data_IF_947088323929
#
_entry.id   IF_947088323929
#
_cell.length_a   1.000
_cell.length_b   1.000
_cell.length_c   1.000
_cell.angle_alpha   90.00
_cell.angle_beta   90.00
_cell.angle_gamma   90.00
#
_symmetry.space_group_name_H-M   'P 1'
#
loop_
_entity.id
_entity.type
_entity.pdbx_description
1 polymer ?
#
# COMPACT_ATOMS: atom_id res chain seq x y z
N UNK A 1 -23.52 15.41 35.88
CA UNK A 1 -23.61 14.76 34.72
C UNK A 1 -23.56 15.38 33.27
N UNK A 2 -22.45 16.06 33.32
CA UNK A 2 -22.02 16.75 31.74
C UNK A 2 -22.25 15.25 30.70
N UNK A 3 -23.48 15.05 29.71
CA UNK A 3 -23.34 14.60 28.50
C UNK A 3 -23.01 14.40 28.20
N UNK A 4 -21.56 13.61 27.29
CA UNK A 4 -20.69 13.64 26.34
C UNK A 4 -21.70 14.10 25.29
N UNK A 5 -21.17 15.12 24.24
CA UNK A 5 -22.19 15.50 22.83
C UNK A 5 -21.64 13.87 22.08
N UNK A 6 -22.61 13.15 22.05
CA UNK A 6 -23.10 12.32 20.91
C UNK A 6 -22.55 12.64 19.83
N UNK A 7 -21.72 11.25 18.92
CA UNK A 7 -20.98 11.87 17.61
C UNK A 7 -22.24 12.93 16.63
N UNK A 8 -22.01 13.98 16.64
CA UNK A 8 -23.10 14.64 15.77
C UNK A 8 -22.65 14.40 14.10
N UNK A 9 -23.38 13.52 13.37
CA UNK A 9 -23.20 13.63 11.98
C UNK A 9 -23.35 15.05 11.37
N UNK A 10 -22.01 15.83 11.07
CA UNK A 10 -21.89 16.75 10.63
C UNK A 10 -22.89 17.22 9.72
N UNK A 11 -23.59 18.34 9.36
CA UNK A 11 -25.25 18.53 8.67
C UNK A 11 -24.05 18.55 7.27
N UNK A 12 -24.99 18.30 6.19
CA UNK A 12 -24.07 18.68 4.73
C UNK A 12 -23.96 19.85 4.48
N UNK A 13 -24.75 20.96 5.32
CA UNK A 13 -24.73 22.29 4.86
C UNK A 13 -22.89 22.91 5.35
N UNK A 14 -22.97 22.12 6.85
CA UNK A 14 -21.79 22.01 7.68
C UNK A 14 -20.27 21.71 6.88
N UNK A 15 -20.63 20.50 6.29
CA UNK A 15 -19.31 20.65 5.64
C UNK A 15 -19.42 21.21 4.11
N UNK A 16 -20.59 21.89 3.59
CA UNK A 16 -20.17 22.46 2.57
C UNK A 16 -19.59 23.68 3.01
N UNK A 17 -19.99 24.66 4.37
CA UNK A 17 -19.52 25.74 5.02
C UNK A 17 -17.69 25.66 5.19
N UNK A 18 -17.82 24.04 5.83
CA UNK A 18 -16.36 24.40 6.16
C UNK A 18 -15.21 24.27 5.18
N UNK A 19 -15.88 23.98 3.59
CA UNK A 19 -15.23 24.17 2.52
C UNK A 19 -15.13 25.56 1.64
N UNK A 20 -15.79 26.35 1.55
CA UNK A 20 -16.24 27.06 1.14
C UNK A 20 -15.87 28.58 1.89
N UNK A 21 -16.29 28.61 3.57
CA UNK A 21 -16.12 29.50 4.41
C UNK A 21 -15.29 28.99 5.78
N UNK A 22 -14.47 28.66 5.54
CA UNK A 22 -13.33 28.02 6.39
C UNK A 22 -13.26 28.79 7.47
N UNK A 23 -13.85 28.87 8.96
CA UNK A 23 -13.38 29.49 10.16
C UNK A 23 -12.38 28.54 10.73
N UNK A 24 -11.22 28.94 11.38
CA UNK A 24 -10.88 28.23 12.38
C UNK A 24 -10.62 28.34 13.70
N UNK A 25 -11.79 28.52 14.08
CA UNK A 25 -12.27 29.23 15.52
C UNK A 25 -13.32 28.11 15.87
N UNK A 26 -13.97 27.37 15.02
CA UNK A 26 -15.12 26.55 14.84
C UNK A 26 -14.36 24.90 14.21
N UNK A 27 -14.74 24.27 15.64
CA UNK A 27 -14.12 23.21 16.27
C UNK A 27 -14.59 22.32 14.76
N UNK A 28 -15.82 22.18 14.17
CA UNK A 28 -16.79 21.15 13.34
C UNK A 28 -15.74 21.70 12.06
N UNK A 29 -15.52 22.68 11.62
CA UNK A 29 -14.57 23.08 10.51
C UNK A 29 -13.31 22.22 10.50
N UNK A 30 -12.38 22.39 11.81
CA UNK A 30 -11.35 22.34 12.08
C UNK A 30 -11.35 20.68 11.81
N UNK A 31 -12.26 19.66 12.65
CA UNK A 31 -12.63 18.21 12.28
C UNK A 31 -12.76 18.05 10.50
N UNK A 32 -13.91 18.28 10.21
CA UNK A 32 -13.62 18.32 8.30
C UNK A 32 -12.64 18.87 7.47
N UNK A 33 -12.08 19.42 7.70
CA UNK A 33 -10.61 19.91 7.31
C UNK A 33 -9.54 19.37 7.47
N UNK A 34 -9.66 19.34 8.35
CA UNK A 34 -8.25 18.97 8.92
C UNK A 34 -7.39 17.12 9.65
N UNK A 35 -9.08 16.18 9.92
CA UNK A 35 -8.78 15.45 9.73
C UNK A 35 -9.82 14.29 8.85
N UNK A 36 -11.18 14.49 8.60
CA UNK A 36 -11.79 13.53 7.46
C UNK A 36 -11.25 13.77 6.25
N UNK A 37 -10.86 14.79 5.92
CA UNK A 37 -10.69 15.27 4.18
C UNK A 37 -9.15 14.67 4.20
N UNK A 38 -8.14 15.28 5.03
CA UNK A 38 -6.83 14.05 4.97
C UNK A 38 -6.91 12.57 4.77
N UNK A 39 -7.75 12.40 6.48
CA UNK A 39 -7.90 10.68 6.01
C UNK A 39 -8.97 10.33 4.65
N UNK A 40 -9.46 10.90 3.98
CA UNK A 40 -10.23 10.74 2.33
C UNK A 40 -8.95 10.89 1.66
N UNK A 41 -8.09 11.92 1.76
CA UNK A 41 -6.76 11.77 0.56
C UNK A 41 -5.88 10.69 0.83
N UNK A 42 -5.62 10.26 2.16
CA UNK A 42 -4.11 9.52 2.68
C UNK A 42 -5.72 7.93 1.95
N UNK A 43 -6.43 7.85 2.08
CA UNK A 43 -7.01 6.41 1.77
C UNK A 43 -7.36 6.47 0.29
N UNK A 44 -7.54 7.56 -0.25
CA UNK A 44 -7.14 7.34 -2.41
C UNK A 44 -6.43 7.20 -2.63
N UNK A 45 -4.88 8.11 -2.19
CA UNK A 45 -3.93 8.00 -2.88
C UNK A 45 -3.13 6.47 -2.01
N UNK A 46 -2.92 5.79 -0.67
CA UNK A 46 -2.90 4.61 -0.71
C UNK A 46 -3.56 3.72 -1.20
N UNK A 47 -4.53 3.45 -1.41
CA UNK A 47 -5.66 2.37 -2.20
C UNK A 47 -5.32 2.16 -4.05
N UNK A 48 -5.03 3.66 -4.07
CA UNK A 48 -4.85 4.05 -5.85
C UNK A 48 -3.32 3.04 -5.88
N UNK A 49 -2.38 3.16 -4.98
CA UNK A 49 -0.81 3.08 -5.42
C UNK A 49 -1.12 1.46 -5.07
N UNK A 50 -1.56 1.28 -4.25
CA UNK A 50 -1.66 -0.30 -3.74
C UNK A 50 -2.09 -1.64 -5.00
N UNK A 51 -3.26 -0.25 -5.51
CA UNK A 51 -4.41 -1.19 -6.38
C UNK A 51 -2.99 -1.56 -7.94
N UNK A 52 -2.55 -0.25 -8.14
CA UNK A 52 -1.50 -0.38 -9.57
C UNK A 52 -0.50 -1.33 -8.95
N UNK A 53 -0.06 -0.95 -7.88
CA UNK A 53 1.40 -1.54 -7.60
C UNK A 53 0.98 -3.34 -7.74
N UNK A 54 -0.24 -4.04 -7.29
CA UNK A 54 -0.75 -5.08 -7.54
C UNK A 54 -0.30 -6.22 -8.66
N UNK A 55 -1.26 -5.14 -9.74
CA UNK A 55 -1.65 -4.84 -11.22
C UNK A 55 -0.09 -5.26 -11.96
N UNK A 56 1.20 -4.65 -11.31
CA UNK A 56 2.59 -4.20 -11.66
C UNK A 56 2.86 -5.70 -11.37
N UNK A 57 2.77 -6.25 -9.85
CA UNK A 57 3.44 -7.16 -9.42
C UNK A 57 2.99 -8.32 -9.98
N UNK A 58 1.75 -8.73 -10.47
CA UNK A 58 0.93 -9.79 -10.59
C UNK A 58 1.64 -10.29 -12.68
N UNK A 59 1.60 -9.18 -12.87
CA UNK A 59 2.23 -9.03 -13.96
C UNK A 59 4.06 -9.74 -14.40
N UNK A 60 4.66 -8.88 -13.39
CA UNK A 60 5.95 -9.13 -13.71
C UNK A 60 5.80 -10.66 -13.20
N UNK A 61 5.67 -11.24 -12.13
CA UNK A 61 5.81 -12.65 -11.65
C UNK A 61 4.91 -13.33 -12.04
N UNK A 62 3.94 -13.03 -13.19
CA UNK A 62 3.21 -13.82 -13.89
C UNK A 62 2.54 -14.79 -12.93
N UNK A 63 2.38 -14.69 -11.30
CA UNK A 63 1.43 -14.89 -10.76
C UNK A 63 0.08 -14.41 -10.54
N UNK A 64 -0.98 -14.70 -11.05
CA UNK A 64 -2.27 -13.53 -10.36
C UNK A 64 -2.74 -13.56 -8.75
N UNK A 65 -1.74 -14.22 -7.92
CA UNK A 65 -1.97 -14.13 -6.77
C UNK A 65 -0.68 -13.95 -5.94
N UNK A 66 0.02 -13.08 -6.60
CA UNK A 66 0.95 -11.74 -6.47
C UNK A 66 0.87 -11.05 -5.33
N UNK A 67 1.13 -10.44 -3.97
CA UNK A 67 0.74 -9.43 -3.32
C UNK A 67 2.14 -8.62 -3.26
N UNK A 68 2.06 -7.42 -3.51
CA UNK A 68 3.57 -6.79 -3.37
C UNK A 68 4.25 -6.95 -1.66
N UNK A 69 3.38 -7.10 -0.43
CA UNK A 69 3.60 -7.28 0.60
C UNK A 69 4.92 -8.49 0.48
N UNK A 70 4.83 -9.31 -0.48
CA UNK A 70 5.87 -10.66 -0.47
C UNK A 70 7.05 -10.16 -0.61
N UNK A 71 7.20 -8.85 -1.57
CA UNK A 71 8.56 -8.41 -1.76
C UNK A 71 9.51 -7.83 -0.82
N UNK A 72 9.09 -7.45 0.31
CA UNK A 72 9.85 -6.94 1.52
C UNK A 72 8.96 -6.12 1.80
N UNK A 73 8.51 -5.13 1.03
CA UNK A 73 8.12 -3.80 1.39
C UNK A 73 7.83 -3.29 2.25
N UNK A 74 6.85 -4.06 2.91
CA UNK A 74 6.14 -3.72 4.33
C UNK A 74 6.53 -4.29 5.66
N UNK A 75 7.32 -5.29 5.28
CA UNK A 75 8.12 -5.63 6.18
C UNK A 75 9.62 -4.86 6.79
N UNK A 76 10.42 -4.07 5.47
CA UNK A 76 11.39 -3.18 5.74
C UNK A 76 11.20 -2.06 6.55
N UNK A 77 9.39 -1.40 5.78
CA UNK A 77 8.87 -0.33 6.37
C UNK A 77 8.95 -0.22 7.37
N UNK A 78 8.41 -1.61 8.34
CA UNK A 78 8.26 -1.96 9.76
C UNK A 78 9.68 -1.60 10.64
N UNK A 79 10.31 -2.61 9.84
CA UNK A 79 11.92 -2.56 10.25
C UNK A 79 11.99 -1.36 10.75
N UNK A 80 12.27 -0.95 9.80
CA UNK A 80 13.11 0.70 10.00
C UNK A 80 12.22 1.39 10.81
N UNK A 81 10.87 1.94 11.32
CA UNK A 81 10.30 2.82 12.00
C UNK A 81 10.24 1.96 13.26
N UNK A 82 10.39 0.77 13.70
CA UNK A 82 10.65 0.05 14.99
C UNK A 82 11.73 0.21 15.08
N UNK A 83 13.30 0.15 14.45
CA UNK A 83 14.65 0.26 14.70
C UNK A 83 14.17 1.55 15.80
N UNK A 84 14.30 2.36 14.22
CA UNK A 84 14.49 4.17 14.65
C UNK A 84 13.90 4.28 15.94
N UNK A 85 12.62 4.27 16.43
CA UNK A 85 11.85 4.72 17.74
C UNK A 85 12.33 3.58 18.74
N UNK A 86 12.87 2.31 18.72
CA UNK A 86 13.59 1.90 19.61
C UNK A 86 14.68 2.43 20.48
N UNK A 87 15.34 2.64 19.00
CA UNK A 87 16.94 3.35 19.63
C UNK A 87 16.45 5.09 19.49
N UNK A 88 15.50 5.33 20.36
CA UNK A 88 15.39 6.77 20.40
C UNK A 88 15.83 7.99 19.67
N UNK A 89 16.15 7.36 18.18
CA UNK A 89 16.71 8.37 17.00
C UNK A 89 15.55 9.20 16.73
N UNK A 90 15.27 10.32 17.03
CA UNK A 90 14.88 11.28 16.16
C UNK A 90 15.87 11.96 15.19
N UNK A 91 14.73 11.18 14.00
CA UNK A 91 15.10 11.86 12.99
C UNK A 91 14.25 13.14 12.31
N UNK A 92 15.51 14.44 11.63
CA UNK A 92 14.24 15.53 11.10
C UNK A 92 13.09 14.85 9.87
N UNK A 93 13.35 13.47 9.35
CA UNK A 93 12.30 12.90 8.78
C UNK A 93 11.52 11.91 9.04
N UNK A 94 9.98 13.04 9.23
CA UNK A 94 9.04 12.14 9.85
C UNK A 94 8.95 10.61 9.44
N UNK A 95 8.48 9.66 10.24
CA UNK A 95 8.27 8.36 10.39
C UNK A 95 7.96 7.68 8.72
N UNK A 96 7.16 8.64 8.09
CA UNK A 96 6.66 7.89 6.29
C UNK A 96 7.86 8.09 5.92
N UNK A 97 8.89 8.90 5.99
CA UNK A 97 10.38 8.43 5.29
C UNK A 97 11.12 7.77 5.43
N UNK A 98 11.54 7.14 6.95
CA UNK A 98 11.73 6.26 7.35
C UNK A 98 11.00 5.01 7.01
N UNK A 99 9.68 5.05 6.75
CA UNK A 99 9.11 3.86 6.24
C UNK A 99 9.54 3.32 4.78
N UNK A 100 9.59 4.36 4.25
CA UNK A 100 9.98 4.21 2.81
C UNK A 100 11.18 4.10 2.49
N UNK A 101 11.91 4.60 3.36
CA UNK A 101 13.55 4.44 2.79
C UNK A 101 13.56 2.69 3.80
N UNK A 102 13.13 2.15 4.15
CA UNK A 102 12.80 0.89 4.96
C UNK A 102 12.69 -0.16 3.88
N UNK A 103 11.57 0.37 3.23
CA UNK A 103 10.81 -0.56 2.14
C UNK A 103 11.77 -0.39 0.68
N UNK A 104 12.42 1.03 0.43
CA UNK A 104 13.51 0.52 -0.53
C UNK A 104 14.36 -0.10 -0.09
N UNK A 105 15.22 -0.12 1.16
CA UNK A 105 16.45 -1.09 1.62
C UNK A 105 16.21 -2.33 1.50
N UNK A 106 15.08 -2.99 1.92
CA UNK A 106 14.41 -4.39 2.00
C UNK A 106 14.33 -4.82 0.83
N UNK A 107 13.97 -3.51 0.01
CA UNK A 107 13.80 -4.25 -1.37
C UNK A 107 14.95 -4.38 -2.34
N UNK A 108 16.07 -3.36 -2.47
CA UNK A 108 17.08 -3.20 -3.17
C UNK A 108 17.66 -4.78 -2.72
N UNK A 109 17.75 -5.27 -1.26
CA UNK A 109 18.63 -6.28 -0.87
C UNK A 109 17.66 -7.52 -1.41
N UNK A 110 16.40 -7.76 -1.78
CA UNK A 110 15.55 -8.86 -2.23
C UNK A 110 15.95 -8.92 -3.74
N UNK A 111 16.09 -7.53 -4.38
CA UNK A 111 16.58 -7.56 -5.64
C UNK A 111 18.33 -8.07 -6.27
N UNK A 112 19.07 -7.07 -5.25
CA UNK A 112 20.55 -7.65 -5.20
C UNK A 112 20.72 -9.23 -5.34
N UNK A 113 19.91 -10.13 -3.99
CA UNK A 113 19.92 -11.36 -4.03
C UNK A 113 19.12 -12.28 -5.01
N UNK A 114 18.26 -11.89 -5.44
CA UNK A 114 17.60 -12.22 -6.96
C UNK A 114 18.19 -12.48 -7.91
N UNK A 115 18.90 -11.35 -7.79
CA UNK A 115 19.86 -11.34 -9.15
C UNK A 115 21.33 -11.56 -9.49
N UNK A 116 21.55 -12.32 -8.36
CA UNK A 116 22.76 -13.38 -7.78
C UNK A 116 22.58 -14.81 -8.71
N UNK A 117 24.02 -15.35 -9.33
CA UNK A 117 23.89 -16.73 -9.77
C UNK A 117 23.98 -16.33 -11.52
N UNK A 118 23.79 -17.73 -12.29
CA UNK A 118 24.40 -17.45 -13.47
C UNK A 118 22.43 -17.14 -14.08
N UNK A 119 21.60 -17.58 -13.38
CA UNK A 119 20.27 -17.27 -14.07
C UNK A 119 19.54 -15.98 -14.19
N UNK A 120 20.76 -14.99 -13.25
CA UNK A 120 19.82 -13.71 -13.45
C UNK A 120 18.50 -13.80 -12.53
N UNK A 121 17.90 -12.31 -12.89
CA UNK A 121 16.66 -12.00 -12.23
C UNK A 121 15.65 -12.72 -12.88
N UNK A 122 14.96 -13.45 -12.02
CA UNK A 122 13.46 -14.54 -12.41
C UNK A 122 12.86 -14.33 -11.78
N UNK A 123 11.59 -14.14 -11.69
CA UNK A 123 10.35 -14.03 -11.21
C UNK A 123 10.39 -14.67 -9.61
N UNK A 124 10.60 -16.09 -9.98
CA UNK A 124 10.55 -17.38 -9.16
C UNK A 124 11.69 -16.97 -8.00
N UNK A 125 12.73 -16.10 -8.14
CA UNK A 125 13.71 -16.04 -7.44
C UNK A 125 13.49 -14.58 -6.73
N UNK A 126 12.86 -13.51 -6.78
CA UNK A 126 12.31 -12.50 -6.51
C UNK A 126 11.32 -13.06 -5.59
N UNK A 127 10.10 -13.48 -5.79
CA UNK A 127 9.36 -14.25 -4.81
C UNK A 127 9.83 -14.83 -3.70
N UNK A 128 11.02 -16.07 -3.51
CA UNK A 128 11.46 -16.68 -2.55
C UNK A 128 12.18 -15.71 -1.90
N UNK A 129 13.20 -14.97 -2.48
CA UNK A 129 14.16 -13.85 -1.80
C UNK A 129 12.89 -12.38 -1.13
N UNK A 130 11.96 -12.62 -1.19
CA UNK A 130 10.94 -11.42 -0.98
C UNK A 130 10.69 -12.16 0.48
N UNK A 131 9.79 -13.43 -0.28
CA UNK A 131 9.51 -14.11 1.52
C UNK A 131 10.58 -14.39 2.80
N UNK A 132 11.83 -14.92 2.30
CA UNK A 132 12.61 -14.80 3.08
C UNK A 132 13.04 -13.60 3.78
N UNK A 133 13.40 -12.90 2.78
CA UNK A 133 13.90 -11.58 3.13
C UNK A 133 12.63 -10.41 4.41
N UNK A 134 11.39 -10.83 4.24
CA UNK A 134 10.06 -10.62 4.82
C UNK A 134 10.04 -11.02 6.23
N UNK A 135 10.27 -12.42 6.04
CA UNK A 135 10.33 -13.23 7.27
C UNK A 135 11.60 -12.50 8.54
N UNK A 136 12.54 -12.57 7.62
CA UNK A 136 13.83 -12.43 8.60
C UNK A 136 13.66 -10.85 9.20
N UNK A 137 13.42 -10.03 8.00
CA UNK A 137 12.88 -8.45 8.62
C UNK A 137 11.78 -8.33 9.85
N UNK A 138 10.49 -9.42 9.57
CA UNK A 138 9.74 -9.37 10.50
C UNK A 138 10.40 -9.92 11.69
N UNK A 139 11.05 -10.59 11.69
CA UNK A 139 11.48 -11.58 12.78
C UNK A 139 12.17 -10.66 14.31
N UNK A 140 13.45 -9.65 13.67
CA UNK A 140 13.94 -8.76 14.25
C UNK A 140 13.05 -8.15 14.75
N UNK A 141 11.63 -7.53 13.91
CA UNK A 141 10.70 -6.63 14.71
C UNK A 141 10.13 -7.08 15.76
N UNK A 142 9.86 -8.05 15.43
CA UNK A 142 9.12 -8.84 16.53
C UNK A 142 9.79 -9.19 17.74
N UNK A 143 11.27 -9.41 17.97
CA UNK A 143 12.38 -9.33 18.39
C UNK A 143 12.52 -7.86 19.54
N UNK A 144 12.88 -6.72 18.60
CA UNK A 144 12.65 -5.46 19.21
C UNK A 144 11.74 -5.27 19.68
N UNK A 145 10.11 -5.15 19.25
CA UNK A 145 8.79 -5.23 20.24
C UNK A 145 8.51 -5.84 21.34
N UNK A 146 9.06 -7.06 21.56
CA UNK A 146 9.12 -7.80 22.86
C UNK A 146 9.71 -7.11 23.41
N UNK A 147 11.00 -7.00 23.12
CA UNK A 147 12.08 -6.54 24.41
C UNK A 147 12.13 -5.25 24.41
N UNK A 148 11.15 -3.96 24.06
CA UNK A 148 10.88 -3.00 24.03
C UNK A 148 9.22 -2.44 24.39
N UNK A 149 8.65 -2.75 25.77
CA UNK A 149 7.31 -2.46 25.57
C UNK A 149 7.15 -1.08 24.75
N UNK A 150 7.42 0.03 25.70
CA UNK A 150 7.25 1.64 25.01
C UNK A 150 7.06 1.76 23.54
N UNK A 151 8.18 0.88 22.73
CA UNK A 151 8.41 0.90 21.37
C UNK A 151 6.75 0.15 20.87
N UNK A 152 6.43 -0.90 21.22
CA UNK A 152 5.37 -1.54 21.20
C UNK A 152 4.01 -0.92 21.34
N UNK A 153 3.70 -0.26 22.37
CA UNK A 153 2.79 0.36 22.58
C UNK A 153 2.74 1.97 21.68
N UNK A 154 3.89 2.38 21.41
CA UNK A 154 4.07 3.65 20.25
C UNK A 154 3.45 3.07 19.06
N UNK A 155 3.77 1.83 18.40
CA UNK A 155 3.97 1.42 16.94
C UNK A 155 2.48 0.43 16.59
N UNK A 156 2.03 0.17 17.84
CA UNK A 156 0.94 -1.11 17.87
C UNK A 156 -0.21 -0.29 16.60
N UNK A 157 -0.75 0.44 16.68
CA UNK A 157 -2.10 1.38 15.55
C UNK A 157 -0.90 1.58 13.97
N UNK A 158 0.22 1.78 14.29
CA UNK A 158 0.83 2.21 12.67
C UNK A 158 1.32 0.75 12.34
N UNK A 159 1.45 0.04 13.37
CA UNK A 159 1.39 -1.34 12.70
C UNK A 159 0.32 -1.99 11.87
N UNK A 160 -0.86 -1.86 12.46
CA UNK A 160 -2.23 -2.67 11.59
C UNK A 160 -2.41 -2.26 10.79
N UNK A 161 -1.69 -0.86 10.09
CA UNK A 161 -2.13 0.00 8.92
C UNK A 161 -3.31 0.88 9.24
N UNK A 162 -3.12 2.08 9.21
CA UNK A 162 -4.00 3.23 9.35
C UNK A 162 -3.93 4.14 8.44
N UNK A 163 -4.55 4.70 8.40
CA UNK A 163 -4.92 6.40 7.37
C UNK A 163 -5.75 7.65 8.35
N UNK A 164 -5.60 7.26 9.80
CA UNK A 164 -5.72 8.11 10.49
C UNK A 164 -4.54 9.15 11.05
N UNK A 165 -5.11 10.63 11.54
CA UNK A 165 -3.88 10.99 11.70
C UNK A 165 -2.75 11.58 10.79
N UNK A 166 -2.87 11.53 9.58
CA UNK A 166 -1.94 11.71 8.67
C UNK A 166 -1.60 13.03 8.58
N UNK A 167 -0.49 13.89 8.19
CA UNK A 167 -0.53 15.13 7.94
C UNK A 167 -0.15 15.17 6.66
N UNK A 168 -0.91 17.08 5.98
CA UNK A 168 -0.67 16.68 4.89
C UNK A 168 0.36 16.70 3.84
N UNK A 169 1.06 17.52 4.35
CA UNK A 169 2.57 17.29 3.84
C UNK A 169 3.30 15.88 3.49
N UNK A 170 2.99 14.94 4.01
CA UNK A 170 3.00 13.52 3.75
C UNK A 170 2.24 12.74 3.05
N UNK A 171 0.69 13.10 2.69
CA UNK A 171 0.15 13.07 1.73
C UNK A 171 0.19 13.55 0.43
N UNK A 172 1.09 15.06 0.23
CA UNK A 172 1.30 15.74 -1.23
C UNK A 172 2.76 14.78 -1.45
N UNK A 173 3.92 14.55 -0.41
CA UNK A 173 4.64 13.63 -1.02
C UNK A 173 4.79 12.52 -1.22
N UNK A 174 3.61 11.56 -0.51
CA UNK A 174 2.96 10.36 -1.23
C UNK A 174 2.42 10.32 -2.61
N UNK A 175 1.39 11.47 -2.76
CA UNK A 175 0.84 11.54 -3.82
C UNK A 175 2.20 11.62 -4.99
N UNK A 176 3.15 12.53 -4.76
CA UNK A 176 3.96 12.89 -5.60
C UNK A 176 4.74 11.51 -6.16
N UNK A 177 5.44 10.79 -5.05
CA UNK A 177 5.54 9.20 -5.50
C UNK A 177 4.89 8.36 -6.30
N UNK A 178 3.46 8.36 -5.82
CA UNK A 178 2.46 7.55 -6.37
C UNK A 178 2.36 7.66 -7.88
N UNK A 179 2.24 9.09 -7.83
CA UNK A 179 2.23 9.70 -9.59
C UNK A 179 3.29 9.45 -10.24
N UNK A 180 4.56 9.39 -9.94
CA UNK A 180 5.38 8.57 -10.96
C UNK A 180 5.18 7.04 -11.20
N UNK A 181 5.25 6.67 -9.78
CA UNK A 181 4.77 5.08 -10.46
C UNK A 181 4.28 5.08 -11.26
N UNK A 182 2.55 5.16 -11.01
CA UNK A 182 1.54 5.57 -11.89
C UNK A 182 2.11 5.79 -13.28
N UNK A 183 2.60 6.43 -13.65
CA UNK A 183 3.13 7.27 -15.21
C UNK A 183 4.13 6.26 -15.77
N UNK A 184 5.16 5.61 -14.84
CA UNK A 184 5.70 4.70 -15.46
C UNK A 184 4.81 2.81 -15.29
N UNK A 185 4.11 2.95 -14.55
CA UNK A 185 3.38 1.74 -14.84
C UNK A 185 2.18 1.81 -16.16
N UNK A 186 1.86 2.79 -16.64
CA UNK A 186 1.05 2.99 -17.51
C UNK A 186 1.68 2.98 -18.71
N UNK A 187 3.05 3.48 -18.77
CA UNK A 187 4.60 3.66 -19.83
C UNK A 187 4.67 2.25 -20.37
N UNK A 188 4.65 1.70 -18.94
CA UNK A 188 5.27 0.11 -18.79
C UNK A 188 4.32 -1.37 -19.32
N UNK A 189 2.81 -0.04 -19.82
CA UNK A 189 1.85 -1.56 -19.53
C UNK A 189 1.79 -2.11 -21.16
N UNK A 190 2.35 -1.42 -21.62
CA UNK A 190 2.38 -2.37 -23.40
C UNK A 190 3.62 -3.27 -23.36
N UNK A 191 4.58 -3.00 -23.20
CA UNK A 191 5.80 -4.23 -22.65
C UNK A 191 4.84 -5.40 -21.58
N UNK A 192 4.44 -5.00 -20.31
CA UNK A 192 4.26 -5.68 -19.81
C UNK A 192 3.37 -6.56 -20.42
N UNK A 193 2.18 -6.10 -21.25
CA UNK A 193 1.62 -6.79 -22.04
C UNK A 193 1.98 -7.71 -22.95
N UNK A 194 3.62 -7.37 -23.80
CA UNK A 194 3.66 -8.51 -24.44
C UNK A 194 4.47 -9.42 -23.48
N UNK A 195 5.06 -8.94 -22.68
CA UNK A 195 5.75 -10.58 -21.85
C UNK A 195 4.56 -11.50 -21.04
N UNK A 196 3.38 -10.87 -21.12
CA UNK A 196 2.52 -12.26 -20.54
C UNK A 196 2.32 -12.59 -21.76
N UNK A 197 2.93 -12.64 -23.67
CA UNK A 197 2.60 -13.95 -24.27
C UNK A 197 3.91 -14.66 -24.11
N UNK A 198 5.22 -14.45 -23.21
CA UNK A 198 5.59 -15.27 -23.11
C UNK A 198 7.18 -14.37 -23.35
N UNK A 199 7.58 -15.22 -22.68
CA UNK A 199 9.82 -14.45 -22.73
C UNK A 199 9.99 -13.93 -24.07
N UNK A 200 10.23 -15.27 -24.54
CA UNK A 200 11.05 -15.55 -26.26
C UNK A 200 9.72 -14.39 -27.30
N UNK A 201 8.90 -14.53 -27.15
CA UNK A 201 7.75 -13.73 -28.00
C UNK A 201 8.43 -12.47 -27.66
N UNK A 202 8.15 -12.01 -26.17
CA UNK A 202 8.32 -10.50 -26.23
C UNK A 202 9.78 -10.02 -26.51
N UNK A 203 10.58 -10.84 -26.52
CA UNK A 203 12.20 -10.59 -27.07
C UNK A 203 12.05 -10.10 -28.40
N UNK A 204 11.30 -11.26 -29.20
CA UNK A 204 11.17 -11.17 -30.52
C UNK A 204 10.32 -10.00 -30.86
N UNK A 205 9.71 -9.64 -30.25
CA UNK A 205 9.24 -7.96 -30.47
C UNK A 205 9.95 -6.72 -29.88
N UNK A 206 11.15 -7.12 -29.85
CA UNK A 206 11.75 -5.86 -29.16
C UNK A 206 11.38 -5.51 -27.63
N UNK A 207 11.30 -6.57 -27.05
CA UNK A 207 11.10 -5.91 -25.19
C UNK A 207 12.57 -6.58 -24.78
N UNK A 208 12.99 -5.59 -23.97
CA UNK A 208 14.28 -5.51 -23.02
C UNK A 208 13.31 -6.17 -21.74
N UNK A 209 13.64 -7.42 -21.21
CA UNK A 209 12.70 -8.29 -20.15
C UNK A 209 13.47 -7.88 -18.80
N UNK A 210 15.38 -7.54 -18.99
CA UNK A 210 15.96 -6.96 -17.82
C UNK A 210 15.18 -5.54 -17.60
N UNK A 211 15.38 -4.66 -18.44
CA UNK A 211 14.95 -3.28 -18.45
C UNK A 211 13.57 -3.33 -18.04
N UNK A 212 12.78 -3.71 -18.68
CA UNK A 212 10.93 -4.17 -18.40
C UNK A 212 10.92 -4.55 -17.00
N UNK A 213 11.52 -5.40 -16.15
CA UNK A 213 11.11 -6.04 -15.46
C UNK A 213 11.81 -4.84 -13.59
N UNK A 214 13.20 -4.10 -14.33
CA UNK A 214 13.74 -3.52 -13.05
C UNK A 214 12.84 -1.87 -13.13
N UNK A 215 12.44 -1.71 -14.45
CA UNK A 215 11.53 -0.20 -14.05
C UNK A 215 9.99 -0.69 -13.15
N UNK A 216 9.63 -1.87 -13.64
CA UNK A 216 8.01 -2.60 -13.16
C UNK A 216 8.66 -2.67 -11.77
N UNK A 217 9.16 -2.90 -11.00
CA UNK A 217 9.94 -3.61 -9.58
C UNK A 217 10.27 -2.06 -9.20
N UNK A 218 10.61 -1.13 -10.14
CA UNK A 218 10.98 1.00 -9.42
C UNK A 218 9.71 1.11 -8.90
N UNK A 219 8.56 1.35 -10.52
CA UNK A 219 7.55 1.42 -10.21
C UNK A 219 6.40 1.19 -8.78
N UNK A 220 6.37 -0.50 -8.52
CA UNK A 220 5.88 -1.62 -7.63
C UNK A 220 6.54 -0.37 -6.42
N UNK A 221 8.34 -0.82 -5.96
CA UNK A 221 8.55 0.27 -4.88
C UNK A 221 8.01 1.76 -4.95
N UNK A 222 8.26 2.73 -5.87
CA UNK A 222 7.66 3.97 -5.38
C UNK A 222 6.05 3.86 -4.98
N UNK A 223 5.25 3.22 -5.41
CA UNK A 223 3.53 3.04 -5.22
C UNK A 223 3.42 2.31 -3.70
N UNK A 224 4.08 1.20 -3.53
CA UNK A 224 4.23 0.77 -2.27
C UNK A 224 4.58 1.69 -1.15
N UNK A 225 5.59 2.33 -1.44
CA UNK A 225 6.51 3.37 -0.66
C UNK A 225 5.59 4.48 -0.45
N UNK A 226 4.73 5.39 -1.16
CA UNK A 226 4.18 5.74 -0.64
C UNK A 226 2.29 5.54 -0.29
N UNK A 227 2.41 4.52 -0.56
CA UNK A 227 1.40 3.77 0.50
C UNK A 227 1.44 3.34 1.77
N UNK A 228 2.73 2.75 1.70
CA UNK A 228 3.04 2.61 3.31
C UNK A 228 3.30 3.76 4.26
N UNK A 229 3.99 4.96 3.19
CA UNK A 229 4.22 6.06 4.00
C UNK A 229 3.45 7.07 4.43
N UNK A 230 1.72 7.03 3.59
CA UNK A 230 0.78 7.38 4.37
C UNK A 230 -0.33 6.69 5.65
N UNK A 231 -0.21 5.35 4.95
CA UNK A 231 -1.06 4.40 5.44
C UNK A 231 -0.83 3.07 6.70
N UNK A 232 0.84 3.42 7.18
CA UNK A 232 1.45 1.86 7.50
C UNK A 232 1.43 0.60 6.29
N UNK A 233 1.89 -0.30 6.96
CA UNK A 233 1.80 -2.04 6.24
C UNK A 233 -0.19 -2.26 6.12
N UNK A 234 -0.57 -2.07 4.96
CA UNK A 234 -1.95 -2.68 4.22
C UNK A 234 -1.40 -3.66 3.47
N UNK A 235 -2.33 -4.56 3.68
CA UNK A 235 -2.47 -5.93 2.40
C UNK A 235 -3.62 -5.54 1.58
N UNK A 236 -3.78 -6.91 0.95
CA UNK A 236 -4.76 -7.70 0.52
C UNK A 236 -5.52 -6.42 -0.56
N UNK A 237 -5.38 -5.01 -0.60
CA UNK A 237 -5.64 -4.86 -1.34
C UNK A 237 -4.79 -5.14 -3.11
N UNK A 238 -4.01 -5.24 -3.39
CA UNK A 238 -2.58 -4.99 -4.51
C UNK A 238 -3.12 -6.66 -4.77
N UNK A 239 -3.95 -7.20 -3.98
CA UNK A 239 -4.50 -8.91 -4.05
C UNK A 239 -5.53 -9.12 -5.02
N UNK A 240 -6.69 -8.53 -4.21
CA UNK A 240 -7.77 -8.84 -4.25
C UNK A 240 -8.38 -7.53 -5.66
N UNK A 241 -7.47 -6.26 -5.78
CA UNK A 241 -8.68 -5.28 -6.61
C UNK A 241 -8.15 -5.58 -8.08
N UNK A 242 -6.36 -6.21 -8.03
CA UNK A 242 -6.39 -7.00 -9.61
C UNK A 242 -7.23 -8.10 -10.35
N UNK A 243 -7.46 -8.55 -9.27
CA UNK A 243 -8.44 -9.70 -9.77
C UNK A 243 -9.80 -9.76 -10.35
N UNK A 244 -10.87 -8.76 -9.29
CA UNK A 244 -11.06 -8.13 -9.74
C UNK A 244 -11.96 -7.43 -11.19
N UNK A 245 -10.91 -6.57 -10.88
CA UNK A 245 -10.66 -5.42 -12.67
C UNK A 245 -10.38 -6.43 -13.68
N UNK A 246 -9.58 -7.75 -13.83
CA UNK A 246 -9.42 -8.99 -14.90
C UNK A 246 -10.46 -9.55 -15.26
N UNK A 247 -11.09 -9.85 -13.76
CA UNK A 247 -12.56 -10.71 -14.20
C UNK A 247 -13.78 -9.98 -14.80
N UNK A 248 -13.55 -8.59 -14.19
CA UNK A 248 -15.54 -7.97 -14.81
C UNK A 248 -15.08 -7.55 -15.65
N UNK A 249 -13.47 -7.05 -16.39
CA UNK A 249 -13.43 -5.72 -17.31
C UNK A 249 -12.27 -6.03 -18.73
N UNK A 250 -11.36 -6.19 -18.28
CA UNK A 250 -9.85 -6.43 -19.15
C UNK A 250 -8.75 -7.17 -18.57
N UNK A 251 -7.59 -8.08 -19.25
CA UNK A 251 -7.13 -8.42 -19.03
C UNK A 251 -6.02 -7.23 -19.29
N UNK A 252 -6.13 -6.41 -20.14
CA UNK A 252 -5.15 -4.97 -20.91
C UNK A 252 -4.93 -4.43 -20.00
N UNK A 253 -3.25 -4.32 -19.65
CA UNK A 253 -3.06 -2.83 -18.67
C UNK A 253 -2.77 -1.71 -18.76
N UNK A 254 -3.11 -1.60 -20.14
CA UNK A 254 -3.48 -0.27 -20.23
C UNK A 254 -5.11 0.35 -19.97
N UNK A 255 -5.55 -0.65 -19.65
CA UNK A 255 -7.03 -0.21 -18.72
C UNK A 255 -7.22 -1.09 -17.27
N UNK A 256 -6.33 -1.94 -17.27
CA UNK A 256 -6.08 -2.18 -15.40
C UNK A 256 -5.33 -1.63 -14.84
N UNK A 257 -4.45 -0.66 -15.25
CA UNK A 257 -3.69 0.06 -14.42
C UNK A 257 -4.77 1.57 -13.67
N UNK A 258 -5.83 2.14 -14.66
CA UNK A 258 -6.03 3.44 -14.09
C UNK A 258 -7.26 2.96 -13.78
N UNK A 259 -8.29 1.44 -13.76
CA UNK A 259 -9.37 0.91 -12.74
C UNK A 259 -8.81 0.59 -11.74
N UNK A 260 -8.21 -0.64 -11.68
CA UNK A 260 -7.13 -0.93 -10.20
C UNK A 260 -6.70 0.37 -9.47
N UNK A 261 -6.64 1.67 -10.04
CA UNK A 261 -6.13 3.04 -9.30
C UNK A 261 -7.54 3.29 -8.65
N UNK A 262 -7.93 3.40 -9.56
CA UNK A 262 -10.01 3.47 -8.98
C UNK A 262 -10.61 3.03 -8.03
N UNK A 263 -10.28 1.57 -8.20
CA UNK A 263 -10.94 0.51 -7.41
C UNK A 263 -10.45 0.10 -6.25
N UNK A 264 -8.87 0.53 -5.98
CA UNK A 264 -8.33 0.57 -4.94
C UNK A 264 -8.50 1.67 -4.13
N UNK A 265 -8.45 2.89 -4.48
CA UNK A 265 -8.89 4.03 -3.47
C UNK A 265 -10.30 3.91 -3.14
N UNK A 266 -11.23 3.33 -3.98
CA UNK A 266 -12.66 3.08 -3.56
C UNK A 266 -12.23 1.73 -2.41
N UNK A 267 -12.24 0.89 -2.71
CA UNK A 267 -12.14 0.04 -1.39
C UNK A 267 -11.05 0.04 -0.71
N UNK A 268 -10.35 0.68 -0.30
CA UNK A 268 -9.93 1.29 0.42
C UNK A 268 -10.37 2.36 1.13
N UNK A 269 -11.40 3.17 0.45
CA UNK A 269 -11.88 4.03 1.32
C UNK A 269 -12.80 3.50 1.83
N UNK A 270 -13.75 2.35 1.21
CA UNK A 270 -14.73 1.81 1.65
C UNK A 270 -14.60 1.15 3.40
N UNK A 271 -13.26 0.42 3.02
CA UNK A 271 -12.37 -0.18 4.18
C UNK A 271 -12.43 0.69 5.84
N UNK A 272 -11.92 1.90 5.27
CA UNK A 272 -11.90 3.12 6.14
C UNK A 272 -13.25 3.42 6.65
N UNK A 273 -14.09 3.18 5.88
CA UNK A 273 -15.54 3.80 6.26
C UNK A 273 -16.03 2.52 7.81
N UNK A 274 -16.37 1.63 6.59
CA UNK A 274 -16.72 0.22 7.45
C UNK A 274 -15.66 0.30 8.85
N UNK A 275 -14.31 0.52 9.26
CA UNK A 275 -13.62 0.55 10.11
C UNK A 275 -13.87 1.23 11.22
N UNK A 276 -14.50 2.28 10.50
CA UNK A 276 -15.66 3.30 11.76
C UNK A 276 -16.32 3.14 12.06
N UNK A 277 -17.39 2.74 11.35
CA UNK A 277 -19.09 2.49 11.67
C UNK A 277 -19.31 1.28 12.26
N UNK A 278 -18.54 0.08 11.97
CA UNK A 278 -19.05 -1.18 12.49
C UNK A 278 -18.62 -1.25 13.71
N UNK A 279 -17.50 -1.05 14.37
CA UNK A 279 -18.15 -1.43 15.68
C UNK A 279 -17.69 -0.07 17.11
N UNK A 280 -18.46 0.80 16.42
CA UNK A 280 -18.74 2.11 17.39
C UNK A 280 -18.79 1.80 18.79
N UNK A 281 -18.31 2.25 19.73
CA UNK A 281 -17.56 3.03 19.96
C UNK A 281 -16.15 3.26 19.81
N UNK A 282 -15.52 2.14 19.08
CA UNK A 282 -14.02 1.40 19.07
C UNK A 282 -13.62 1.77 17.54
N UNK A 283 -13.00 2.36 17.02
CA UNK A 283 -12.07 2.69 15.50
C UNK A 283 -11.08 1.47 15.87
N UNK A 284 -11.50 0.40 14.56
CA UNK A 284 -10.35 -0.36 14.31
C UNK A 284 -9.62 0.35 13.28
N UNK A 285 -8.54 -0.02 12.72
CA UNK A 285 -7.29 0.27 12.29
C UNK A 285 -7.95 -0.51 10.80
N UNK A 286 -7.48 0.65 9.81
CA UNK A 286 -8.20 0.29 8.41
C UNK A 286 -7.40 -0.81 7.76
N UNK A 287 -6.40 -1.37 8.43
CA UNK A 287 -5.76 -2.51 7.57
C UNK A 287 -6.19 -3.66 8.11
N UNK A 288 -6.70 -4.05 9.84
CA UNK A 288 -7.31 -4.84 10.17
C UNK A 288 -8.85 -5.17 9.10
N UNK A 289 -9.54 -4.14 8.97
CA UNK A 289 -10.60 -4.36 8.05
C UNK A 289 -10.64 -4.57 6.87
N UNK A 290 -9.01 -4.15 6.07
CA UNK A 290 -9.08 -4.53 4.86
C UNK A 290 -7.98 -6.11 4.98
N UNK A 291 -7.90 -6.94 5.82
CA UNK A 291 -7.48 -8.11 6.01
C UNK A 291 -8.97 -9.16 6.44
N UNK A 292 -9.92 -8.71 7.04
CA UNK A 292 -10.84 -9.45 7.37
C UNK A 292 -11.96 -9.52 6.48
N UNK A 293 -11.86 -8.50 5.18
CA UNK A 293 -12.85 -8.86 3.78
C UNK A 293 -11.87 -9.36 3.16
N UNK A 294 -10.66 -8.72 3.05
CA UNK A 294 -9.91 -9.09 1.61
C UNK A 294 -9.34 -10.91 2.18
N UNK A 295 -9.18 -11.63 3.39
CA UNK A 295 -8.99 -13.14 3.46
C UNK A 295 -9.43 -13.86 3.13
N UNK A 296 -11.48 -13.53 3.48
CA UNK A 296 -12.37 -14.18 2.82
C UNK A 296 -12.60 -14.04 1.30
N UNK A 297 -12.58 -12.93 0.56
CA UNK A 297 -12.58 -13.06 -0.53
C UNK A 297 -11.79 -13.64 -1.33
N UNK A 298 -10.36 -13.53 -1.11
CA UNK A 298 -9.03 -14.33 -1.67
C UNK A 298 -9.36 -15.85 -1.60
N UNK A 299 -9.79 -16.51 -0.54
CA UNK A 299 -10.12 -17.72 -0.20
C UNK A 299 -11.22 -18.18 -1.06
N UNK A 300 -12.18 -17.65 -1.96
CA UNK A 300 -13.27 -17.87 -2.13
C UNK A 300 -12.97 -17.69 -3.65
N UNK A 301 -11.85 -16.38 -4.17
CA UNK A 301 -11.11 -16.40 -5.31
C UNK A 301 -10.32 -17.36 -6.22
N UNK A 302 -9.52 -18.12 -4.65
CA UNK A 302 -8.36 -18.83 -5.21
C UNK A 302 -9.13 -20.27 -5.18
N UNK A 303 -10.43 -20.48 -4.04
CA UNK A 303 -10.48 -22.34 -4.50
C UNK A 303 -11.45 -21.75 -5.92
N UNK A 304 -12.09 -21.16 -6.60
CA UNK A 304 -12.41 -20.85 -7.85
C UNK A 304 -11.10 -21.08 -8.76
N UNK A 305 -10.26 -20.96 -8.60
CA UNK A 305 -9.13 -20.94 -9.95
C UNK A 305 -8.20 -22.68 -9.82
N UNK A 306 -8.92 -23.25 -8.73
CA UNK A 306 -8.35 -24.96 -8.89
C UNK A 306 -9.37 -25.75 -9.12
N UNK A 307 -10.46 -25.27 -9.46
CA UNK A 307 -11.58 -25.46 -10.17
C UNK A 307 -11.86 -26.00 -11.95
#
# INVERSE_FOLDING_TARGET
>A
LHSFPTRRSSDLRTVVDAFFHFDPRNFEHSVIVRLRLMRLCAALVAGAALGVAGVLLQSVIRNPLGEPHILGLNAGAALAVVLTSALGLSLPFGRPLIAAAGAAALFLLVLTFSSSGRTGLTPMKVTLCGVAMSAFASSITATVLILDEQTLLAMRTWLAGDVAGVIGETIASAAGAAAVGFALALWLSPSLNMLALGERMAQGLGVSLLKTRLLALLAIALLCGAAVSVAGPIGFIGLVVPQLIRRLVSVDLRVMVPLSALCGALVLLMADIAARTLFTPYELATGVMTALVGAPVFILMASRMFK
#
